data_IF_131474597572
#
_entry.id   IF_131474597572
#
_cell.length_a   1.000
_cell.length_b   1.000
_cell.length_c   1.000
_cell.angle_alpha   90.00
_cell.angle_beta   90.00
_cell.angle_gamma   90.00
#
_symmetry.space_group_name_H-M   'P 1'
#
loop_
_entity.id
_entity.type
_entity.pdbx_description
1 polymer ?
#
# COMPACT_ATOMS: atom_id res chain seq x y z
N UNK A 1 -0.05 16.05 0.77
CA UNK A 1 -0.83 15.97 -0.29
C UNK A 1 -1.45 16.66 -1.12
N UNK A 2 -2.37 17.82 -0.38
CA UNK A 2 -3.63 18.27 -0.87
C UNK A 2 -2.54 19.78 -1.62
N UNK A 3 -1.21 20.20 -1.44
CA UNK A 3 -0.32 21.11 -2.01
C UNK A 3 0.34 20.14 -3.60
N UNK A 4 0.54 19.18 -3.28
CA UNK A 4 1.36 17.80 -4.40
C UNK A 4 0.09 17.98 -5.48
N UNK A 5 -1.20 18.03 -4.78
CA UNK A 5 -2.16 17.95 -5.97
C UNK A 5 -2.45 18.82 -6.59
N UNK A 6 -2.95 20.64 -6.14
CA UNK A 6 -2.32 21.77 -7.03
C UNK A 6 -1.24 22.10 -7.51
N UNK A 7 -0.30 21.65 -7.41
CA UNK A 7 1.35 21.79 -7.87
C UNK A 7 1.38 20.57 -9.33
N UNK A 8 0.52 19.23 -9.37
CA UNK A 8 0.21 18.83 -10.01
C UNK A 8 -0.33 18.94 -10.97
N UNK A 9 -1.94 19.61 -10.95
CA UNK A 9 -3.09 19.98 -11.95
C UNK A 9 -2.19 21.63 -12.81
N UNK A 10 -1.30 22.49 -11.47
CA UNK A 10 -0.88 23.24 -12.73
C UNK A 10 -0.17 22.96 -13.65
N UNK A 11 0.98 21.96 -13.61
CA UNK A 11 1.78 21.64 -14.35
C UNK A 11 1.03 20.88 -15.39
N UNK A 12 0.14 19.81 -15.46
CA UNK A 12 -0.88 19.06 -16.31
C UNK A 12 -1.77 20.41 -17.13
N UNK A 13 -1.92 21.13 -16.81
CA UNK A 13 -2.89 22.56 -17.10
C UNK A 13 -1.86 23.37 -18.43
N UNK A 14 -0.15 23.35 -17.45
CA UNK A 14 0.85 24.38 -18.57
C UNK A 14 1.04 23.44 -20.21
N UNK A 15 1.12 22.02 -19.61
CA UNK A 15 1.43 20.92 -20.46
C UNK A 15 0.09 20.54 -21.96
N UNK A 16 -0.76 21.11 -21.42
CA UNK A 16 -1.83 21.27 -22.17
C UNK A 16 -3.03 19.91 -21.94
N UNK A 17 -3.06 19.17 -20.80
CA UNK A 17 -3.98 18.27 -20.74
C UNK A 17 -5.55 19.00 -20.52
N UNK A 18 -6.55 18.04 -21.04
CA UNK A 18 -7.88 18.50 -20.69
C UNK A 18 -8.28 18.34 -18.83
N UNK A 19 -9.23 19.59 -18.65
CA UNK A 19 -9.19 19.93 -17.19
C UNK A 19 -9.53 19.08 -16.77
N UNK A 20 -10.92 18.32 -17.37
CA UNK A 20 -11.49 16.92 -16.51
C UNK A 20 -10.78 15.65 -16.79
N UNK A 21 -9.76 15.77 -17.32
CA UNK A 21 -8.69 14.47 -17.18
C UNK A 21 -7.91 14.55 -16.22
N UNK A 22 -7.36 15.53 -15.89
CA UNK A 22 -6.03 16.03 -14.64
C UNK A 22 -6.31 15.24 -13.32
N UNK A 23 -7.69 15.52 -12.96
CA UNK A 23 -7.93 14.80 -11.39
C UNK A 23 -7.80 13.76 -11.33
N UNK A 24 -8.61 13.01 -12.65
CA UNK A 24 -8.11 11.47 -12.47
C UNK A 24 -6.74 10.66 -12.43
N UNK A 25 -5.76 11.96 -13.26
CA UNK A 25 -4.47 10.94 -14.19
C UNK A 25 -3.79 11.57 -12.64
N UNK A 26 -3.77 12.71 -11.62
CA UNK A 26 -2.77 12.70 -10.51
C UNK A 26 -3.33 11.72 -9.76
N UNK A 27 -4.93 11.14 -9.29
CA UNK A 27 -5.26 10.58 -8.19
C UNK A 27 -4.86 8.95 -8.38
N UNK A 28 -4.56 8.56 -9.97
CA UNK A 28 -4.75 7.27 -10.06
C UNK A 28 -3.16 6.95 -10.71
N UNK A 29 -2.09 7.86 -10.74
CA UNK A 29 -0.85 7.41 -11.26
C UNK A 29 0.32 8.58 -10.81
N UNK A 30 0.07 9.20 -9.76
CA UNK A 30 1.30 10.66 -9.60
C UNK A 30 0.82 10.52 -7.95
N UNK A 31 0.08 10.91 -7.57
CA UNK A 31 0.08 10.74 -5.83
C UNK A 31 -0.21 9.45 -5.08
N UNK A 32 0.70 8.90 -4.17
CA UNK A 32 0.41 7.76 -3.73
C UNK A 32 0.41 8.63 -1.71
N UNK A 33 0.06 7.97 -1.19
CA UNK A 33 0.22 7.79 0.53
C UNK A 33 0.05 6.71 0.78
N UNK A 34 1.27 6.84 1.65
CA UNK A 34 0.83 5.37 3.10
C UNK A 34 0.56 5.83 4.62
N UNK A 35 0.04 5.41 4.84
CA UNK A 35 -0.42 5.74 6.30
C UNK A 35 -0.24 4.29 7.33
N UNK A 36 -0.33 4.64 8.75
CA UNK A 36 0.09 3.68 9.71
C UNK A 36 -1.54 3.72 10.63
N UNK A 37 -2.11 5.12 10.44
CA UNK A 37 -3.29 5.85 11.43
C UNK A 37 -4.72 5.36 10.40
N UNK A 38 -5.78 4.34 10.45
CA UNK A 38 -6.68 4.27 9.32
C UNK A 38 -7.24 5.84 9.13
N UNK A 39 -7.76 6.46 10.29
CA UNK A 39 -8.68 7.94 10.21
C UNK A 39 -7.71 8.89 9.59
N UNK A 40 -6.42 9.00 9.75
CA UNK A 40 -5.81 9.67 8.86
C UNK A 40 -5.64 9.51 7.67
N UNK A 41 -5.67 7.87 7.13
CA UNK A 41 -5.86 7.84 5.81
C UNK A 41 -6.77 7.90 5.15
N UNK A 42 -7.95 7.59 5.76
CA UNK A 42 -9.30 8.15 5.45
C UNK A 42 -9.56 9.95 5.04
N UNK A 43 -9.15 10.75 5.92
CA UNK A 43 -9.09 12.08 5.82
C UNK A 43 -8.74 12.38 4.63
N UNK A 44 -7.16 11.64 4.24
CA UNK A 44 -6.16 12.14 3.53
C UNK A 44 -7.28 11.58 1.96
N UNK A 45 -7.57 10.57 1.89
CA UNK A 45 -7.99 10.35 0.23
C UNK A 45 -9.41 11.24 0.50
N UNK A 46 -10.44 11.34 1.43
CA UNK A 46 -11.04 12.56 1.48
C UNK A 46 -10.86 13.53 0.91
N UNK A 47 -10.17 14.62 1.00
CA UNK A 47 -9.33 15.91 1.39
C UNK A 47 -8.69 15.64 -0.12
N UNK A 48 -8.15 14.86 -1.05
CA UNK A 48 -7.84 14.52 -2.08
C UNK A 48 -9.00 14.33 -3.06
N UNK A 49 -9.89 13.71 -3.05
CA UNK A 49 -10.98 13.71 -3.57
C UNK A 49 -12.01 15.05 -3.61
N UNK A 50 -12.24 15.80 -2.32
CA UNK A 50 -12.81 17.02 -2.57
C UNK A 50 -12.36 17.71 -3.27
N UNK A 51 -10.47 17.96 -3.36
CA UNK A 51 -9.56 18.37 -4.16
C UNK A 51 -10.35 18.25 -5.74
N UNK A 52 -10.02 16.99 -6.26
CA UNK A 52 -10.49 16.73 -7.63
C UNK A 52 -11.63 17.13 -7.79
N UNK A 53 -12.83 16.79 -6.53
CA UNK A 53 -14.73 17.54 -7.21
C UNK A 53 -14.45 18.79 -7.50
N UNK A 54 -13.23 19.76 -6.83
CA UNK A 54 -13.64 21.17 -7.08
C UNK A 54 -13.06 21.58 -8.10
N UNK A 55 -12.18 20.68 -9.01
CA UNK A 55 -11.68 21.15 -9.97
C UNK A 55 -12.40 20.40 -10.90
N UNK A 56 -13.59 19.45 -11.08
CA UNK A 56 -14.06 18.56 -11.69
C UNK A 56 -15.58 18.60 -11.00
N UNK A 57 -16.73 18.83 -11.66
CA UNK A 57 -17.85 19.28 -10.74
C UNK A 57 -18.84 17.77 -11.04
N UNK A 58 -18.14 16.43 -12.17
CA UNK A 58 -18.65 15.26 -11.91
C UNK A 58 -17.52 14.13 -11.83
N UNK A 59 -16.36 14.56 -11.31
CA UNK A 59 -15.82 13.53 -10.32
C UNK A 59 -16.03 12.45 -9.71
N UNK A 60 -17.13 12.93 -9.12
CA UNK A 60 -17.81 11.43 -7.82
C UNK A 60 -18.46 10.54 -8.60
N UNK A 61 -19.07 10.54 -10.12
CA UNK A 61 -19.10 9.84 -10.98
C UNK A 61 -18.17 8.67 -11.89
N UNK A 62 -17.22 9.07 -11.61
CA UNK A 62 -16.09 8.13 -11.73
C UNK A 62 -15.72 7.07 -11.17
N UNK A 63 -16.09 7.55 -10.00
CA UNK A 63 -16.08 6.11 -8.64
C UNK A 63 -14.27 6.12 -8.57
N UNK A 64 -13.23 7.09 -8.94
CA UNK A 64 -12.45 7.07 -8.79
C UNK A 64 -11.87 7.37 -6.89
N UNK A 65 -10.67 6.33 -6.95
CA UNK A 65 -10.29 5.99 -5.63
C UNK A 65 -9.19 6.90 -5.74
N UNK A 66 -8.70 7.92 -4.57
CA UNK A 66 -6.88 7.94 -4.75
C UNK A 66 -6.09 6.79 -4.01
N UNK A 67 -5.23 6.67 -4.51
CA UNK A 67 -3.95 5.73 -4.14
C UNK A 67 -3.55 6.14 -2.58
N UNK A 68 -4.34 5.60 -1.49
CA UNK A 68 -3.50 6.19 0.12
C UNK A 68 -4.07 4.42 0.47
N UNK A 69 -3.04 3.82 0.98
CA UNK A 69 -2.82 2.66 1.43
C UNK A 69 -2.27 2.85 2.88
N UNK A 70 -4.10 2.36 3.81
CA UNK A 70 -3.06 2.04 5.30
C UNK A 70 -2.59 1.18 5.35
N UNK A 71 -1.27 1.04 6.56
CA UNK A 71 -0.52 -0.36 6.39
C UNK A 71 -1.74 -1.08 7.64
N UNK A 72 -1.92 -1.92 7.88
CA UNK A 72 -2.89 -3.07 8.88
C UNK A 72 -2.11 -4.06 8.92
N UNK A 73 -1.68 -4.28 10.56
CA UNK A 73 -1.30 -5.75 10.98
C UNK A 73 -1.72 -7.39 10.07
N UNK A 74 -1.05 -7.72 9.59
CA UNK A 74 -1.98 -9.35 8.84
C UNK A 74 -1.08 -10.15 9.93
N UNK A 75 -1.46 -10.91 10.57
CA UNK A 75 -1.50 -11.85 11.34
C UNK A 75 -1.02 -13.43 10.81
N UNK A 76 -0.32 -14.31 10.74
CA UNK A 76 -0.25 -15.56 10.01
C UNK A 76 -0.33 -16.49 10.87
N UNK A 77 -0.63 -17.51 10.98
CA UNK A 77 -0.40 -18.99 11.77
C UNK A 77 0.62 -19.90 10.68
N UNK A 78 1.73 -20.38 11.68
CA UNK A 78 2.53 -21.27 10.87
C UNK A 78 1.48 -22.34 9.85
N UNK A 79 0.79 -23.11 10.48
CA UNK A 79 0.26 -24.35 9.84
C UNK A 79 -0.20 -23.52 8.37
N UNK A 80 -1.25 -22.31 9.27
CA UNK A 80 -1.94 -21.86 7.91
C UNK A 80 -1.11 -21.42 6.47
N UNK A 81 -0.41 -20.71 6.69
CA UNK A 81 0.45 -20.11 5.95
C UNK A 81 1.60 -21.37 5.47
N UNK A 82 2.05 -22.22 5.88
CA UNK A 82 2.63 -23.83 5.23
C UNK A 82 1.51 -24.26 4.24
N UNK A 83 -0.13 -24.22 5.06
CA UNK A 83 -1.04 -25.00 3.70
C UNK A 83 -1.09 -24.29 2.42
N UNK A 84 -0.93 -23.28 2.76
CA UNK A 84 -1.08 -22.23 1.70
C UNK A 84 -0.43 -22.22 1.02
N UNK A 85 1.26 -22.32 1.00
CA UNK A 85 2.25 -21.95 0.47
C UNK A 85 2.20 -23.95 -0.66
N UNK A 86 1.82 -24.82 0.28
CA UNK A 86 2.18 -25.82 -0.73
C UNK A 86 0.97 -25.86 -1.71
N UNK A 87 -0.57 -25.54 -1.31
CA UNK A 87 -1.44 -25.13 -1.91
C UNK A 87 -1.02 -24.23 -3.47
N UNK A 88 -0.39 -23.11 -3.47
CA UNK A 88 -0.13 -22.27 -4.67
C UNK A 88 0.78 -22.58 -5.46
N UNK A 89 1.53 -23.78 -4.78
CA UNK A 89 2.98 -24.46 -5.18
C UNK A 89 4.30 -24.20 -4.56
N UNK A 90 5.21 -24.53 -4.81
CA UNK A 90 6.42 -24.52 -4.05
C UNK A 90 7.72 -24.03 -5.64
N UNK A 91 8.11 -22.90 -5.82
CA UNK A 91 8.82 -22.46 -6.64
C UNK A 91 9.55 -21.36 -6.16
N UNK A 92 10.32 -20.37 -6.95
CA UNK A 92 11.77 -19.49 -6.64
C UNK A 92 11.39 -18.09 -5.93
N UNK A 93 10.06 -18.16 -5.96
CA UNK A 93 9.25 -16.77 -4.61
C UNK A 93 9.00 -17.02 -3.76
N UNK A 94 8.55 -18.35 -3.53
CA UNK A 94 7.95 -19.32 -2.02
C UNK A 94 8.54 -18.06 -0.82
N UNK A 95 10.46 -18.45 -0.87
CA UNK A 95 10.72 -17.96 0.24
C UNK A 95 10.70 -16.36 0.43
N UNK A 96 10.85 -15.44 -0.61
CA UNK A 96 10.65 -13.83 -0.53
C UNK A 96 9.36 -13.79 -0.58
N UNK A 97 8.35 -14.46 -0.88
CA UNK A 97 6.77 -14.21 -0.34
C UNK A 97 6.43 -14.79 0.70
N UNK A 98 7.47 -15.25 1.67
CA UNK A 98 6.59 -15.44 3.32
C UNK A 98 7.93 -15.09 3.95
N UNK A 99 8.85 -14.63 3.67
CA UNK A 99 9.56 -13.16 4.13
C UNK A 99 8.77 -11.52 4.25
N UNK A 100 8.11 -11.52 2.83
CA UNK A 100 7.30 -10.70 2.77
C UNK A 100 6.17 -10.61 3.72
N UNK A 101 5.02 -11.45 3.63
CA UNK A 101 4.03 -11.62 4.03
C UNK A 101 4.39 -11.36 5.85
N UNK A 102 5.59 -12.07 6.25
CA UNK A 102 5.95 -12.02 7.78
C UNK A 102 5.88 -10.31 8.08
N UNK A 103 6.39 -9.53 6.97
CA UNK A 103 6.94 -8.62 7.35
C UNK A 103 5.88 -7.34 7.77
N UNK A 104 4.26 -7.57 7.17
CA UNK A 104 3.54 -7.21 7.65
C UNK A 104 3.00 -7.69 8.97
N UNK A 105 3.04 -8.62 9.80
CA UNK A 105 2.72 -9.06 10.94
C UNK A 105 2.99 -7.50 12.46
N UNK A 106 3.43 -7.11 11.51
CA UNK A 106 4.04 -5.40 12.44
C UNK A 106 3.40 -4.26 11.47
N UNK A 107 2.68 -4.25 10.51
CA UNK A 107 2.46 -3.19 9.69
C UNK A 107 2.69 -2.00 10.60
N UNK A 108 2.01 -1.73 11.18
CA UNK A 108 1.24 -0.49 12.03
C UNK A 108 2.69 0.19 12.84
N UNK A 109 3.61 -1.01 13.42
CA UNK A 109 5.09 -0.18 13.95
C UNK A 109 6.30 -0.28 13.09
N UNK A 110 6.17 -0.59 12.22
CA UNK A 110 7.21 -0.64 10.98
C UNK A 110 6.99 0.50 9.98
N UNK A 111 5.76 1.15 10.18
CA UNK A 111 5.29 1.47 8.54
C UNK A 111 6.12 1.18 7.29
N UNK A 112 6.80 2.57 6.76
CA UNK A 112 7.29 2.95 5.82
C UNK A 112 8.69 2.15 6.05
N UNK A 113 9.19 1.95 6.75
CA UNK A 113 10.54 1.07 6.62
C UNK A 113 10.56 -0.11 6.44
N UNK A 114 9.73 -0.98 6.53
CA UNK A 114 9.41 -2.39 5.78
C UNK A 114 9.29 -2.32 4.01
N UNK A 115 10.60 -2.89 4.22
CA UNK A 115 11.30 -3.49 2.52
C UNK A 115 10.59 -4.86 2.24
N UNK A 116 9.85 -4.96 1.30
CA UNK A 116 9.11 -6.37 0.69
C UNK A 116 10.40 -6.74 0.11
N UNK A 117 10.46 -8.23 0.08
CA UNK A 117 11.96 -9.12 -0.44
C UNK A 117 11.46 -9.66 -2.25
N UNK A 118 10.14 -9.37 -2.31
CA UNK A 118 9.68 -9.80 -3.63
C UNK A 118 9.91 -8.87 -4.32
N UNK A 119 10.85 -8.49 -5.66
CA UNK A 119 11.28 -7.72 -6.64
C UNK A 119 10.09 -7.95 -7.51
N UNK A 120 8.88 -8.66 -7.94
CA UNK A 120 7.94 -8.14 -8.58
C UNK A 120 6.29 -8.68 -8.17
N UNK A 121 6.21 -7.60 -7.46
CA UNK A 121 4.79 -7.76 -6.06
C UNK A 121 3.56 -7.91 -7.06
N UNK A 122 3.94 -6.68 -8.11
CA UNK A 122 2.61 -6.57 -8.66
C UNK A 122 2.17 -7.76 -9.65
N UNK A 123 3.05 -8.65 -10.30
CA UNK A 123 2.88 -10.03 -11.23
C UNK A 123 2.75 -10.72 -10.16
N UNK A 124 3.32 -10.74 -9.13
CA UNK A 124 2.34 -11.58 -7.96
C UNK A 124 1.21 -11.59 -7.30
N UNK A 125 1.08 -10.46 -7.30
CA UNK A 125 -0.60 -10.16 -7.08
C UNK A 125 -1.58 -10.23 -8.01
N UNK A 126 -1.46 -10.54 -9.57
CA UNK A 126 -2.00 -10.35 -10.23
C UNK A 126 -2.18 -12.35 -10.76
N UNK A 127 -1.14 -12.90 -10.27
CA UNK A 127 -1.54 -14.33 -10.47
C UNK A 127 -2.22 -15.05 -9.12
N UNK A 128 -1.93 -14.54 -8.10
CA UNK A 128 -2.92 -15.09 -7.13
C UNK A 128 -4.14 -14.23 -6.92
N UNK A 129 -4.05 -13.13 -7.79
CA UNK A 129 -5.63 -12.46 -7.44
C UNK A 129 -6.65 -14.03 -8.56
N UNK A 130 -5.86 -14.37 -9.77
CA UNK A 130 -6.77 -14.86 -10.40
C UNK A 130 -6.29 -16.62 -10.17
N UNK A 131 -6.61 -16.81 -9.07
CA UNK A 131 -6.32 -18.42 -8.39
C UNK A 131 -7.72 -18.42 -7.77
N UNK A 132 -8.23 -19.53 -8.04
CA UNK A 132 -9.63 -19.97 -7.57
C UNK A 132 -9.31 -20.55 -6.46
N UNK A 133 -9.72 -20.36 -4.99
CA UNK A 133 -9.86 -20.95 -3.95
C UNK A 133 -10.97 -21.32 -2.99
N UNK A 134 -12.37 -21.20 -4.08
CA UNK A 134 -14.13 -20.94 -3.58
C UNK A 134 -14.34 -22.40 -3.16
N UNK A 135 -13.49 -23.19 -3.08
CA UNK A 135 -13.93 -24.57 -2.93
C UNK A 135 -13.25 -25.12 -1.60
N UNK A 136 -11.96 -23.84 -0.93
CA UNK A 136 -11.70 -24.53 0.12
C UNK A 136 -11.65 -23.33 1.47
N UNK A 137 -12.51 -23.56 2.61
CA UNK A 137 -12.81 -22.18 3.28
C UNK A 137 -11.46 -21.97 4.33
N UNK A 138 -10.81 -22.50 4.51
CA UNK A 138 -9.71 -22.57 5.35
C UNK A 138 -8.74 -21.46 4.33
N UNK A 139 -8.29 -22.09 3.58
CA UNK A 139 -7.91 -21.32 2.06
C UNK A 139 -8.16 -20.13 2.00
N UNK A 140 -9.10 -19.73 1.54
CA UNK A 140 -10.05 -18.13 1.41
C UNK A 140 -9.77 -17.42 2.46
N UNK A 141 -9.70 -17.69 3.38
CA UNK A 141 -9.65 -16.67 4.51
C UNK A 141 -8.04 -16.21 4.50
N UNK A 142 -6.62 -17.36 4.64
CA UNK A 142 -5.39 -16.83 4.03
C UNK A 142 -5.43 -16.24 3.04
N UNK A 143 -6.07 -16.63 1.89
CA UNK A 143 -5.86 -16.06 0.49
C UNK A 143 -5.97 -14.68 0.56
N UNK A 144 -6.92 -13.94 1.24
CA UNK A 144 -7.61 -12.66 1.66
C UNK A 144 -6.10 -12.03 2.22
N UNK A 145 -6.04 -12.60 3.81
CA UNK A 145 -4.79 -12.04 3.99
C UNK A 145 -3.85 -12.07 3.03
N UNK A 146 -3.37 -12.82 2.30
CA UNK A 146 -1.94 -12.65 1.57
C UNK A 146 -2.19 -11.86 0.50
N UNK A 147 -3.41 -11.71 -0.30
CA UNK A 147 -3.61 -10.64 -1.16
C UNK A 147 -3.78 -9.45 -0.38
N UNK A 148 -4.04 -8.71 0.59
CA UNK A 148 -4.10 -7.60 1.48
C UNK A 148 -2.76 -7.12 2.01
N UNK A 149 -1.85 -8.51 2.54
CA UNK A 149 -0.40 -7.80 2.83
C UNK A 149 0.24 -7.50 1.27
N UNK A 150 -0.10 -8.50 0.18
CA UNK A 150 0.55 -8.40 -1.25
C UNK A 150 0.12 -6.69 -1.80
N UNK A 151 -0.89 -6.26 -1.47
CA UNK A 151 -1.69 -5.00 -1.62
C UNK A 151 -0.62 -3.81 -0.98
N UNK A 152 -0.09 -4.15 0.21
CA UNK A 152 0.09 -2.98 1.02
C UNK A 152 2.03 -3.42 0.59
N UNK A 153 2.25 -4.68 0.23
CA UNK A 153 3.41 -4.38 -0.09
C UNK A 153 4.11 -3.60 -1.80
N UNK A 154 2.90 -3.80 -2.37
CA UNK A 154 2.94 -3.09 -4.03
C UNK A 154 3.01 -1.30 -3.39
N UNK A 155 2.88 -1.15 -2.47
CA UNK A 155 2.96 0.69 -2.32
C UNK A 155 4.27 0.28 -1.59
N UNK A 156 4.50 -0.44 -1.35
CA UNK A 156 6.17 0.11 -0.60
C UNK A 156 7.19 -0.54 -1.59
N UNK A 157 7.02 -1.38 -2.39
CA UNK A 157 7.97 -1.79 -3.36
C UNK A 157 8.43 -0.78 -4.45
N UNK A 158 7.60 0.08 -5.27
CA UNK A 158 7.69 1.07 -5.97
C UNK A 158 8.94 1.98 -5.70
N UNK A 159 9.78 2.48 -6.67
CA UNK A 159 10.84 3.80 -6.61
C UNK A 159 9.87 4.59 -6.85
N UNK A 160 9.32 5.70 -6.24
CA UNK A 160 8.59 7.07 -6.05
C UNK A 160 9.77 8.37 -6.66
N UNK A 161 9.68 8.58 -7.44
CA UNK A 161 10.04 10.53 -7.80
C UNK A 161 10.59 10.51 -7.14
N UNK A 162 9.79 11.38 -5.95
CA UNK A 162 9.76 12.16 -4.54
C UNK A 162 9.09 11.74 -3.69
N UNK A 163 9.62 11.71 -2.49
CA UNK A 163 8.84 10.65 -1.21
C UNK A 163 9.08 12.10 -0.56
N UNK A 164 7.90 12.75 0.46
CA UNK A 164 7.64 13.26 1.12
C UNK A 164 7.08 12.45 2.46
N UNK A 165 8.24 12.68 3.65
CA UNK A 165 7.51 11.98 4.89
C UNK A 165 7.38 13.32 5.88
N UNK A 166 6.59 12.23 6.90
CA UNK A 166 6.41 13.91 8.50
C UNK A 166 6.75 12.25 9.44
N UNK A 167 7.82 11.63 9.52
CA UNK A 167 8.25 10.92 10.61
C UNK A 167 7.65 11.66 11.71
N UNK A 168 7.70 10.87 12.72
CA UNK A 168 7.21 10.79 14.23
C UNK A 168 8.27 11.80 14.87
N UNK A 169 7.56 12.43 15.62
CA UNK A 169 8.95 13.39 16.58
C UNK A 169 9.11 12.51 17.94
N UNK A 170 9.29 11.35 17.68
CA UNK A 170 10.10 10.44 18.74
C UNK A 170 11.28 10.72 18.74
N UNK A 171 11.93 10.67 20.28
CA UNK A 171 13.35 10.41 20.85
C UNK A 171 13.05 8.72 20.97
N UNK A 172 14.05 8.51 21.05
CA UNK A 172 14.80 7.23 21.25
C UNK A 172 14.40 6.32 22.31
N UNK A 173 13.60 7.11 23.77
CA UNK A 173 13.27 7.16 24.94
C UNK A 173 11.46 6.96 24.65
N UNK A 174 11.09 7.52 23.51
CA UNK A 174 10.02 7.29 23.54
C UNK A 174 9.52 5.74 22.43
N UNK A 175 10.45 5.45 21.72
CA UNK A 175 9.73 4.17 21.12
C UNK A 175 10.05 2.90 21.44
N UNK A 176 9.08 1.65 21.04
CA UNK A 176 9.35 0.69 21.79
C UNK A 176 10.43 -0.25 21.35
N UNK A 177 10.70 -1.36 22.06
CA UNK A 177 12.11 -2.16 22.54
C UNK A 177 12.08 -2.29 20.72
N UNK A 178 11.22 -2.94 19.77
CA UNK A 178 11.14 -3.84 18.77
C UNK A 178 11.94 -2.68 17.55
N UNK A 179 11.37 -1.39 17.54
CA UNK A 179 12.06 -0.27 17.11
C UNK A 179 13.25 0.00 17.49
N UNK A 180 13.49 -0.02 18.07
CA UNK A 180 15.04 0.23 18.79
C UNK A 180 15.95 -0.50 18.57
N UNK A 181 15.52 -2.15 18.49
CA UNK A 181 16.21 -3.44 17.84
C UNK A 181 16.17 -2.68 16.36
N UNK A 182 15.47 -2.91 15.76
CA UNK A 182 15.65 -2.13 13.79
C UNK A 182 16.62 -1.20 13.98
N UNK A 183 16.49 -0.23 14.56
CA UNK A 183 17.13 1.20 14.13
C UNK A 183 18.51 0.65 14.53
N UNK A 184 18.89 0.21 15.63
CA UNK A 184 20.20 -0.08 16.17
C UNK A 184 20.90 -1.39 15.36
N UNK A 185 20.24 -2.19 14.61
CA UNK A 185 20.99 -3.03 14.04
C UNK A 185 21.75 -2.40 12.43
N UNK A 186 20.81 -0.98 12.23
CA UNK A 186 21.45 -0.57 11.32
C UNK A 186 22.42 0.43 11.41
#
# INVERSE_FOLDING_TARGET
LTYAFDLLYAIYEEEGYEAAEIPEKILTHNLYGIEIDERAGELAAFALTMKARAKHKRFFGKAIRPNICVLENIQFDEDELKEYIDFIGRDLFTAPLQTTLRQFEEADNFGSLIRPELTDVQSILQLLEAKDVSGQLFLSETHKKVLQALRQADYLSPKYHVVIANPPYMNMGGMNPRLKSFLGAT
#
